data_IF_762769806451
#
_entry.id   IF_762769806451
#
_cell.length_a   1.000
_cell.length_b   1.000
_cell.length_c   1.000
_cell.angle_alpha   90.00
_cell.angle_beta   90.00
_cell.angle_gamma   90.00
#
_symmetry.space_group_name_H-M   'P 1'
#
loop_
_entity.id
_entity.type
_entity.pdbx_description
1 polymer ?
#
# COMPACT_ATOMS: atom_id res chain seq x y z
N UNK A 1 -11.13 -8.27 -0.31
CA UNK A 1 -10.00 -8.03 -0.95
C UNK A 1 -9.17 -6.71 0.00
N UNK A 2 -8.23 -7.23 0.41
CA UNK A 2 -7.59 -6.08 1.17
C UNK A 2 -6.61 -5.11 -0.11
N UNK A 3 -6.63 -3.70 0.18
CA UNK A 3 -6.14 -2.98 -0.53
C UNK A 3 -5.35 -1.82 -0.23
N UNK A 4 -4.07 -1.83 -0.67
CA UNK A 4 -3.32 -0.78 -0.29
C UNK A 4 -3.24 -0.07 -1.15
N UNK A 5 -2.77 1.41 -1.33
CA UNK A 5 -2.34 2.40 -2.22
C UNK A 5 -1.05 2.88 -1.45
N UNK A 6 -0.33 2.85 -2.65
CA UNK A 6 1.45 3.24 -2.22
C UNK A 6 1.85 4.38 -3.29
N UNK A 7 2.32 5.86 -2.34
CA UNK A 7 2.32 6.82 -3.38
C UNK A 7 4.19 7.29 -2.98
N UNK A 8 4.93 7.30 -4.00
CA UNK A 8 6.60 6.40 -4.24
C UNK A 8 7.13 7.79 -4.89
N UNK A 9 8.01 8.71 -4.67
CA UNK A 9 8.81 9.48 -5.16
C UNK A 9 10.12 8.53 -5.72
N UNK A 10 9.65 8.48 -7.20
CA UNK A 10 11.05 7.36 -8.23
C UNK A 10 11.23 8.69 -9.24
N UNK A 11 12.50 9.04 -9.14
CA UNK A 11 12.89 9.78 -10.30
C UNK A 11 12.62 11.49 -10.11
N UNK A 12 12.18 11.83 -9.17
CA UNK A 12 11.67 13.09 -9.10
C UNK A 12 10.19 13.05 -9.33
N UNK A 13 9.67 11.99 -9.88
CA UNK A 13 8.14 11.91 -9.95
C UNK A 13 7.68 11.04 -9.03
N UNK A 14 6.08 11.53 -9.01
CA UNK A 14 5.77 11.08 -7.76
C UNK A 14 4.10 9.85 -8.63
N UNK A 15 4.62 8.73 -8.24
CA UNK A 15 3.95 7.74 -8.70
C UNK A 15 3.03 7.11 -7.34
N UNK A 16 1.85 6.77 -8.17
CA UNK A 16 0.73 6.10 -7.44
C UNK A 16 -0.06 4.70 -7.94
N UNK A 17 0.61 3.42 -7.05
CA UNK A 17 0.44 2.15 -7.22
C UNK A 17 -0.67 1.60 -6.15
N UNK A 18 -1.38 0.47 -6.77
CA UNK A 18 -2.71 0.20 -5.69
C UNK A 18 -2.05 -1.41 -5.68
N UNK A 19 -2.43 -1.99 -4.70
CA UNK A 19 -1.79 -3.49 -4.45
C UNK A 19 -2.46 -4.22 -3.34
N UNK A 20 -3.28 -5.18 -4.02
CA UNK A 20 -4.26 -5.74 -3.75
C UNK A 20 -3.60 -7.53 -2.95
N UNK A 21 -4.27 -7.52 -1.87
CA UNK A 21 -3.94 -8.52 -1.34
C UNK A 21 -5.28 -9.83 -0.39
N UNK A 22 -4.94 -11.51 -0.71
CA UNK A 22 -5.72 -11.83 -0.50
C UNK A 22 -6.23 -12.49 1.34
N UNK A 23 -4.98 -11.86 1.79
CA UNK A 23 -5.45 -11.91 3.39
C UNK A 23 -5.07 -10.11 4.27
N UNK A 24 -5.66 -10.56 4.84
CA UNK A 24 -5.50 -8.79 6.02
C UNK A 24 -3.81 -9.58 6.26
N UNK A 25 -3.43 -10.37 6.96
CA UNK A 25 -1.58 -10.34 7.37
C UNK A 25 -0.91 -9.89 6.43
N UNK A 26 -1.30 -10.29 4.98
CA UNK A 26 0.28 -10.50 3.81
C UNK A 26 -0.44 -8.43 3.88
N UNK A 27 -1.23 -7.52 3.97
CA UNK A 27 -1.48 -6.77 3.85
C UNK A 27 -0.77 -5.99 4.90
N UNK A 28 -0.66 -6.60 5.87
CA UNK A 28 -0.05 -6.12 7.16
C UNK A 28 1.40 -6.19 7.01
N UNK A 29 1.89 -7.04 6.70
CA UNK A 29 3.52 -7.21 6.42
C UNK A 29 3.80 -6.41 5.73
N UNK A 30 3.08 -6.27 3.89
CA UNK A 30 3.63 -5.17 3.08
C UNK A 30 3.44 -3.87 3.61
N UNK A 31 2.38 -3.41 4.33
CA UNK A 31 2.81 -2.36 4.81
C UNK A 31 3.79 -1.79 5.53
N UNK A 32 4.45 -2.61 6.51
CA UNK A 32 5.60 -2.61 7.60
C UNK A 32 6.53 -2.61 6.91
N UNK A 33 6.40 -3.41 5.63
CA UNK A 33 7.87 -3.23 4.61
C UNK A 33 8.14 -1.95 4.03
N UNK A 34 6.69 -1.08 3.49
CA UNK A 34 6.82 0.02 3.04
C UNK A 34 6.78 1.52 3.99
N UNK A 35 6.61 0.87 5.35
CA UNK A 35 7.11 2.47 6.33
C UNK A 35 8.40 1.90 6.65
N UNK A 36 9.17 0.84 6.91
CA UNK A 36 10.82 0.63 6.96
C UNK A 36 11.21 1.35 5.47
N UNK A 37 10.87 1.56 4.43
CA UNK A 37 11.67 2.09 3.06
C UNK A 37 10.92 3.61 3.36
N UNK A 38 10.31 4.35 4.63
CA UNK A 38 9.89 5.72 4.40
C UNK A 38 9.01 5.96 3.26
N UNK A 39 7.93 4.75 3.13
CA UNK A 39 6.99 5.11 1.94
C UNK A 39 5.80 5.39 2.78
N UNK A 40 4.78 6.57 1.60
CA UNK A 40 3.58 6.58 1.57
C UNK A 40 2.74 6.38 1.56
N UNK A 41 1.73 5.66 2.67
CA UNK A 41 0.83 4.70 2.61
C UNK A 41 -0.62 5.23 2.85
N UNK A 42 -1.51 5.15 2.22
CA UNK A 42 -2.69 5.32 2.16
C UNK A 42 -3.86 3.78 1.60
N UNK A 43 -4.50 3.46 3.09
CA UNK A 43 -4.99 2.18 2.81
C UNK A 43 -6.59 2.94 2.94
N UNK A 44 -7.54 1.92 2.02
CA UNK A 44 -8.65 2.22 1.95
C UNK A 44 -9.19 1.31 2.98
N UNK A 45 -9.77 2.11 4.25
CA UNK A 45 -10.57 0.94 4.99
C UNK A 45 -11.94 0.26 3.94
N UNK A 46 -11.94 -0.75 3.84
CA UNK A 46 -12.87 -2.39 3.28
C UNK A 46 -14.10 -1.32 2.39
N UNK A 47 -13.36 -1.34 0.43
CA UNK A 47 -14.78 -1.51 -0.47
C UNK A 47 -15.84 -2.86 -0.34
N UNK A 48 -15.98 -3.12 0.96
CA UNK A 48 -17.83 -4.26 0.67
C UNK A 48 -18.06 -3.96 -0.74
N UNK A 49 -17.60 -5.26 -1.45
CA UNK A 49 -18.11 -5.59 -2.89
C UNK A 49 -19.47 -6.41 -2.84
#
# INVERSE_FOLDING_TARGET
MYQVVVVEKIFGKIEVNTYGFPTEVQRDIFKELCEEDDVIIITREEVAV
#
